data_IF_961968257902
#
_entry.id   IF_961968257902
#
_cell.length_a   1.000
_cell.length_b   1.000
_cell.length_c   1.000
_cell.angle_alpha   90.00
_cell.angle_beta   90.00
_cell.angle_gamma   90.00
#
_symmetry.space_group_name_H-M   'P 1'
#
loop_
_entity.id
_entity.type
_entity.pdbx_description
1 polymer ?
#
# COMPACT_ATOMS: atom_id res chain seq x y z
N UNK A 1 -12.18 -16.74 -9.92
CA UNK A 1 -11.43 -16.83 -9.16
C UNK A 1 -11.95 -16.47 -7.57
N UNK A 2 -11.11 -17.17 -6.82
CA UNK A 2 -11.69 -16.67 -5.26
C UNK A 2 -10.94 -15.63 -4.82
N UNK A 3 -11.40 -14.70 -4.43
CA UNK A 3 -10.82 -13.82 -3.76
C UNK A 3 -9.97 -14.23 -2.78
N UNK A 4 -8.63 -14.14 -2.47
CA UNK A 4 -7.92 -14.27 -1.07
C UNK A 4 -8.18 -13.34 -0.09
N UNK A 5 -8.64 -14.41 1.46
CA UNK A 5 -9.23 -13.28 2.12
C UNK A 5 -7.93 -12.56 2.20
N UNK A 6 -8.16 -10.89 2.25
CA UNK A 6 -7.24 -9.84 2.77
C UNK A 6 -6.80 -9.89 4.33
N UNK A 7 -5.80 -9.99 5.34
CA UNK A 7 -5.49 -10.15 6.33
C UNK A 7 -6.19 -8.66 7.23
N UNK A 8 -6.89 -8.12 6.33
CA UNK A 8 -7.08 -6.68 7.45
C UNK A 8 -8.76 -6.57 7.74
N UNK A 9 -9.34 -6.60 7.00
CA UNK A 9 -10.91 -7.82 7.46
C UNK A 9 -10.75 -8.30 8.19
N UNK A 10 -9.92 -9.69 8.22
CA UNK A 10 -10.37 -10.52 9.46
C UNK A 10 -9.63 -9.93 10.51
N UNK A 11 -8.55 -9.41 10.62
CA UNK A 11 -7.94 -8.85 12.17
C UNK A 11 -9.04 -7.86 12.62
N UNK A 12 -9.55 -7.07 12.34
CA UNK A 12 -10.76 -6.27 12.13
C UNK A 12 -12.09 -6.88 12.77
N UNK A 13 -12.39 -8.16 12.02
CA UNK A 13 -13.46 -8.72 12.42
C UNK A 13 -13.21 -9.63 13.81
N UNK A 14 -11.72 -10.35 13.88
CA UNK A 14 -11.62 -10.64 15.21
C UNK A 14 -11.84 -9.90 16.40
N UNK A 15 -10.75 -8.34 16.18
CA UNK A 15 -10.84 -7.65 17.22
C UNK A 15 -12.44 -6.69 17.36
N UNK A 16 -13.19 -6.85 16.81
CA UNK A 16 -14.78 -6.14 16.71
C UNK A 16 -14.92 -7.28 17.70
N UNK A 17 -15.38 -8.26 17.50
CA UNK A 17 -15.91 -9.82 17.89
C UNK A 17 -15.51 -9.72 19.53
N UNK A 18 -14.14 -9.72 19.79
CA UNK A 18 -13.67 -9.74 21.01
C UNK A 18 -13.34 -8.66 22.01
N UNK A 19 -14.03 -7.60 21.38
CA UNK A 19 -13.50 -5.86 22.19
C UNK A 19 -12.71 -5.70 22.52
N UNK A 20 -11.91 -5.74 21.49
CA UNK A 20 -10.09 -5.34 21.38
C UNK A 20 -10.09 -3.64 20.84
N UNK A 21 -9.43 -3.18 21.24
CA UNK A 21 -8.94 -1.48 21.06
C UNK A 21 -8.40 -1.56 19.76
N UNK A 22 -8.84 -1.19 18.74
CA UNK A 22 -7.95 -0.84 17.50
C UNK A 22 -7.38 0.66 16.84
N UNK A 23 -6.93 0.98 16.41
CA UNK A 23 -6.14 2.37 16.24
C UNK A 23 -6.21 2.46 14.88
N UNK A 24 -7.64 3.00 15.13
CA UNK A 24 -8.31 3.45 14.15
C UNK A 24 -7.41 5.10 13.12
N UNK A 25 -7.48 5.27 12.62
CA UNK A 25 -6.44 6.48 12.03
C UNK A 25 -7.86 7.57 11.54
N UNK A 26 -7.97 8.60 12.33
CA UNK A 26 -8.66 10.21 11.86
C UNK A 26 -8.62 10.23 10.38
N UNK A 27 -7.46 10.26 9.86
CA UNK A 27 -7.41 10.23 8.29
C UNK A 27 -7.19 9.03 7.25
N UNK A 28 -7.20 8.40 6.50
CA UNK A 28 -6.92 7.11 6.05
C UNK A 28 -5.32 7.88 4.93
N UNK A 29 -4.84 8.15 5.96
CA UNK A 29 -3.11 8.33 4.96
C UNK A 29 -2.56 6.76 4.72
N UNK A 30 -2.65 6.24 3.59
CA UNK A 30 -2.02 5.01 3.12
C UNK A 30 -0.83 5.59 2.78
N UNK A 31 0.25 5.91 3.21
CA UNK A 31 1.59 6.63 3.33
C UNK A 31 2.37 4.90 3.74
N UNK A 32 3.81 4.98 3.30
CA UNK A 32 4.43 3.67 2.97
C UNK A 32 5.34 3.76 4.34
N UNK A 33 5.46 5.24 4.77
CA UNK A 33 6.33 5.78 5.46
C UNK A 33 6.56 5.76 6.76
N UNK A 34 5.12 6.49 7.55
CA UNK A 34 4.52 6.82 8.63
C UNK A 34 3.39 6.63 8.77
N UNK A 35 2.96 5.90 10.14
CA UNK A 35 1.74 5.61 10.58
C UNK A 35 1.05 7.22 10.64
N UNK A 36 -0.60 7.17 10.48
CA UNK A 36 -1.16 8.62 10.96
C UNK A 36 -0.73 9.03 12.05
N UNK A 37 -1.04 10.53 12.16
CA UNK A 37 -0.36 10.66 13.35
C UNK A 37 -1.69 10.86 14.50
N UNK A 38 -3.09 10.80 14.10
CA UNK A 38 -4.34 10.97 14.79
C UNK A 38 -4.68 9.86 14.81
N UNK A 39 -5.19 8.97 15.67
CA UNK A 39 -5.91 8.15 15.74
C UNK A 39 -7.17 8.31 16.67
N UNK A 40 -8.59 7.77 16.49
CA UNK A 40 -10.21 7.34 17.62
C UNK A 40 -9.27 6.89 18.85
N UNK A 41 -9.70 8.00 19.87
CA UNK A 41 -8.70 8.13 20.64
C UNK A 41 -8.91 6.68 21.71
N UNK A 42 -8.43 5.97 22.16
CA UNK A 42 -8.31 5.29 23.51
C UNK A 42 -8.68 6.11 24.96
N UNK A 43 -9.29 5.43 25.97
CA UNK A 43 -9.14 6.05 27.61
C UNK A 43 -7.47 6.28 27.96
N UNK A 44 -6.20 5.42 27.43
CA UNK A 44 -5.15 5.64 28.01
C UNK A 44 -3.80 6.01 26.82
N UNK A 45 -4.54 6.57 25.31
CA UNK A 45 -3.84 6.67 24.45
C UNK A 45 -3.51 5.69 23.26
N UNK A 46 -3.17 4.68 23.81
CA UNK A 46 -2.60 3.10 23.56
C UNK A 46 -3.46 2.40 22.95
N UNK A 47 -3.04 1.62 22.01
CA UNK A 47 -4.25 0.88 21.46
C UNK A 47 -3.70 -0.64 21.60
N UNK A 48 -4.52 -1.90 21.16
CA UNK A 48 -3.84 -3.34 21.30
C UNK A 48 -3.73 -4.16 19.83
N UNK A 49 -4.13 -3.13 18.81
CA UNK A 49 -4.20 -3.56 17.60
C UNK A 49 -4.32 -2.34 16.73
N UNK A 50 -2.92 -2.95 15.92
CA UNK A 50 -2.60 -1.58 15.14
C UNK A 50 -2.85 -2.33 13.42
N UNK A 51 -3.28 -1.94 12.26
CA UNK A 51 -3.12 -2.87 11.06
C UNK A 51 -2.93 -1.68 10.05
N UNK A 52 -1.92 -1.84 9.60
CA UNK A 52 -1.64 -0.35 8.56
C UNK A 52 -0.98 -1.11 7.23
N UNK A 53 -1.24 -0.61 5.74
CA UNK A 53 -0.35 -0.72 4.55
C UNK A 53 0.66 0.00 4.63
N UNK A 54 2.20 0.34 5.76
CA UNK A 54 2.94 0.54 5.98
C UNK A 54 4.45 -0.06 6.16
N UNK A 55 5.32 0.60 5.44
CA UNK A 55 6.79 -0.01 5.65
C UNK A 55 6.79 -0.25 6.86
N UNK A 56 7.51 -0.63 7.66
CA UNK A 56 7.51 -0.96 9.15
C UNK A 56 8.62 -0.33 9.75
N UNK A 57 8.14 0.90 10.63
CA UNK A 57 8.83 1.49 11.76
C UNK A 57 8.45 0.51 12.94
N UNK A 58 9.71 0.67 14.15
CA UNK A 58 9.65 0.40 15.08
C UNK A 58 9.34 1.96 16.22
N UNK A 59 10.13 3.35 15.68
CA UNK A 59 9.92 4.37 16.43
C UNK A 59 8.33 4.64 15.80
N UNK A 60 7.97 4.94 15.09
CA UNK A 60 6.47 4.88 14.50
C UNK A 60 5.59 3.99 15.51
N UNK A 61 5.64 2.88 15.59
CA UNK A 61 4.68 2.21 15.97
C UNK A 61 4.41 2.01 17.76
N UNK A 62 6.30 2.56 18.06
CA UNK A 62 6.19 2.62 19.42
C UNK A 62 4.96 3.97 19.86
N UNK A 63 4.96 4.80 19.57
CA UNK A 63 3.95 6.40 19.32
C UNK A 63 3.01 5.59 19.75
N UNK A 64 2.52 4.50 18.89
CA UNK A 64 0.79 4.56 18.84
C UNK A 64 0.70 3.03 19.95
N UNK A 65 1.48 2.30 19.94
CA UNK A 65 1.36 0.85 20.71
C UNK A 65 2.13 0.92 22.01
N UNK A 66 1.47 -0.08 23.06
CA UNK A 66 2.17 -0.68 24.15
C UNK A 66 3.89 -1.22 23.88
N UNK A 67 4.80 -0.70 24.80
CA UNK A 67 6.24 -1.42 24.72
C UNK A 67 6.00 -3.12 24.42
N UNK A 68 5.42 -3.60 25.18
CA UNK A 68 5.49 -4.50 24.85
C UNK A 68 4.36 -5.32 23.44
N UNK A 69 4.00 -4.58 22.63
CA UNK A 69 3.76 -4.82 21.63
C UNK A 69 4.16 -6.35 20.66
N UNK A 70 3.87 -7.11 20.10
CA UNK A 70 4.45 -7.74 19.27
C UNK A 70 3.81 -7.43 18.00
N UNK A 71 4.43 -7.19 17.09
CA UNK A 71 4.48 -7.33 15.40
C UNK A 71 4.27 -8.25 14.43
N UNK A 72 3.42 -8.62 13.95
CA UNK A 72 3.08 -9.32 12.91
C UNK A 72 3.07 -9.08 11.75
N UNK A 73 3.79 -9.41 10.60
CA UNK A 73 3.81 -9.32 9.63
C UNK A 73 3.49 -10.35 8.28
N UNK A 74 2.88 -9.55 7.40
CA UNK A 74 2.31 -11.07 6.29
C UNK A 74 3.05 -10.01 4.95
N UNK A 75 3.68 -11.54 4.70
CA UNK A 75 4.81 -11.28 3.20
C UNK A 75 3.95 -12.22 2.16
N UNK A 76 3.94 -11.96 0.89
CA UNK A 76 3.01 -12.74 0.27
C UNK A 76 4.25 -12.42 -1.46
N UNK A 77 4.22 -13.80 -1.90
CA UNK A 77 5.23 -13.40 -3.53
C UNK A 77 4.65 -12.44 -4.12
N UNK A 78 5.84 -11.99 -4.84
CA UNK A 78 5.93 -10.34 -5.30
C UNK A 78 4.71 -10.41 -6.69
N UNK A 79 4.21 -11.53 -7.56
CA UNK A 79 4.13 -11.24 -8.31
C UNK A 79 2.73 -11.56 -8.21
N UNK A 80 2.21 -12.68 -7.24
CA UNK A 80 0.68 -12.76 -6.76
C UNK A 80 0.62 -11.71 -6.46
N UNK A 81 0.99 -10.49 -5.31
CA UNK A 81 0.65 -9.44 -5.10
C UNK A 81 0.14 -8.76 -5.79
N UNK A 82 1.20 -8.16 -7.11
CA UNK A 82 0.91 -7.65 -8.35
C UNK A 82 -0.44 -7.81 -9.04
N UNK A 83 -0.82 -9.12 -9.03
CA UNK A 83 -1.79 -9.92 -9.78
C UNK A 83 -3.14 -9.26 -9.39
N UNK A 84 -2.98 -9.80 -7.55
CA UNK A 84 -4.34 -8.98 -6.98
C UNK A 84 -4.25 -7.53 -7.12
N UNK A 85 -3.42 -7.00 -6.91
CA UNK A 85 -3.29 -5.38 -6.99
C UNK A 85 -4.01 -4.90 -8.67
N UNK A 86 -3.72 -5.89 -9.35
CA UNK A 86 -4.12 -5.81 -11.41
C UNK A 86 -6.17 -5.80 -10.99
N UNK A 87 -6.38 -7.00 -10.36
CA UNK A 87 -7.64 -7.02 -10.38
C UNK A 87 -8.31 -5.98 -9.50
N UNK A 88 -8.16 -5.40 -8.29
CA UNK A 88 -8.22 -4.82 -7.45
C UNK A 88 -8.23 -3.60 -7.60
N UNK A 89 -7.84 -2.56 -8.37
CA UNK A 89 -7.64 -1.65 -9.34
C UNK A 89 -8.10 -1.30 -10.06
N UNK A 90 -8.75 -2.31 -10.82
CA UNK A 90 -9.09 -2.72 -12.35
C UNK A 90 -8.42 -1.72 -13.21
N UNK A 91 -6.73 -2.52 -13.20
CA UNK A 91 -6.16 -2.20 -14.18
C UNK A 91 -5.99 -2.64 -15.64
N UNK A 92 -6.84 -3.35 -15.70
CA UNK A 92 -7.73 -4.30 -17.30
C UNK A 92 -8.58 -2.94 -17.64
N UNK A 93 -9.41 -2.15 -16.80
CA UNK A 93 -10.29 -1.15 -17.47
C UNK A 93 -9.68 -0.06 -17.80
N UNK A 94 -8.80 0.21 -16.87
CA UNK A 94 -7.87 1.54 -17.04
C UNK A 94 -7.27 1.60 -17.92
N UNK A 95 -6.87 0.32 -18.10
CA UNK A 95 -5.18 0.23 -19.21
C UNK A 95 -5.94 -0.36 -20.65
N UNK A 96 -7.19 -0.86 -20.68
CA UNK A 96 -7.46 -1.32 -21.83
C UNK A 96 -6.67 -2.60 -22.38
N UNK A 97 -6.32 -3.04 -21.21
CA UNK A 97 -5.30 -4.28 -21.60
C UNK A 97 -5.27 -5.44 -20.47
N UNK A 98 -5.57 -6.66 -20.74
CA UNK A 98 -5.65 -7.58 -19.82
C UNK A 98 -4.20 -8.50 -19.29
N UNK A 99 -3.98 -9.17 -18.10
CA UNK A 99 -2.85 -8.96 -16.99
C UNK A 99 -1.54 -9.82 -18.09
N UNK A 100 -2.20 -10.42 -18.68
CA UNK A 100 -0.87 -11.51 -19.94
C UNK A 100 -0.92 -10.87 -20.89
N UNK A 101 -0.88 -9.60 -21.80
CA UNK A 101 -0.68 -8.86 -22.58
C UNK A 101 0.16 -7.70 -22.19
N UNK A 102 -0.12 -7.12 -20.61
CA UNK A 102 0.18 -6.43 -19.74
C UNK A 102 1.73 -6.79 -19.48
N UNK A 103 2.30 -7.88 -19.56
CA UNK A 103 3.55 -8.88 -18.54
C UNK A 103 4.43 -9.22 -19.77
N UNK A 104 3.84 -9.24 -21.16
CA UNK A 104 4.32 -9.32 -22.74
C UNK A 104 4.58 -7.67 -23.07
N UNK A 105 4.49 -6.82 -22.56
CA UNK A 105 4.59 -5.42 -23.47
C UNK A 105 5.89 -5.71 -22.98
N UNK A 106 6.56 -4.79 -24.39
CA UNK A 106 8.38 -4.80 -24.47
C UNK A 106 7.54 -3.22 -24.22
N UNK A 107 6.85 -2.17 -24.38
CA UNK A 107 6.68 -0.74 -24.17
C UNK A 107 5.59 -0.36 -23.50
N UNK A 108 5.79 0.62 -22.24
CA UNK A 108 4.25 1.28 -22.08
C UNK A 108 4.13 1.97 -22.61
N UNK A 109 2.47 3.06 -22.53
CA UNK A 109 2.60 4.34 -22.35
C UNK A 109 2.87 5.10 -21.38
N UNK A 110 3.27 6.57 -21.29
CA UNK A 110 3.30 7.44 -20.44
C UNK A 110 2.81 6.97 -19.46
N UNK A 111 1.24 7.27 -19.69
CA UNK A 111 0.63 7.27 -18.27
C UNK A 111 0.25 6.21 -17.77
N UNK A 112 0.84 4.77 -18.59
CA UNK A 112 0.92 3.54 -17.99
C UNK A 112 1.93 3.54 -16.87
N UNK A 113 3.04 3.91 -17.31
CA UNK A 113 4.67 3.97 -16.64
C UNK A 113 4.27 5.08 -15.01
N UNK A 114 3.50 5.98 -15.56
CA UNK A 114 3.39 7.07 -14.49
C UNK A 114 2.69 6.33 -13.35
N UNK A 115 1.35 5.70 -13.68
CA UNK A 115 0.82 4.84 -12.80
C UNK A 115 1.80 3.52 -12.37
N UNK A 116 2.32 2.94 -12.81
CA UNK A 116 3.45 1.84 -12.40
C UNK A 116 4.55 2.79 -11.42
N UNK A 117 5.26 3.66 -11.94
CA UNK A 117 6.36 4.88 -11.14
C UNK A 117 5.15 4.98 -9.61
N UNK A 118 4.18 4.92 -9.27
CA UNK A 118 3.35 5.30 -8.57
C UNK A 118 2.93 4.53 -7.69
N UNK A 119 2.80 3.21 -7.65
CA UNK A 119 3.15 2.29 -7.55
C UNK A 119 4.51 1.45 -6.56
N UNK A 120 4.82 1.69 -7.37
CA UNK A 120 6.40 1.42 -7.04
C UNK A 120 7.14 2.29 -5.81
N UNK A 121 6.88 3.76 -6.24
CA UNK A 121 7.27 4.56 -4.85
C UNK A 121 6.37 4.52 -3.88
N UNK A 122 5.12 3.57 -3.89
CA UNK A 122 4.04 3.85 -2.46
C UNK A 122 4.40 3.08 -2.04
N UNK A 123 5.71 1.38 -2.32
CA UNK A 123 6.16 0.17 -1.80
C UNK A 123 7.33 0.76 -1.56
N UNK A 124 8.20 1.81 -1.88
CA UNK A 124 9.17 1.91 -1.50
C UNK A 124 10.29 1.46 -2.12
N UNK A 125 10.31 1.26 -3.51
CA UNK A 125 11.03 1.00 -4.65
C UNK A 125 11.42 2.22 -4.94
N UNK A 126 13.04 2.42 -5.00
CA UNK A 126 13.74 3.67 -6.09
C UNK A 126 13.61 3.21 -7.33
N UNK A 127 12.45 3.97 -7.92
CA UNK A 127 13.02 4.37 -9.61
C UNK A 127 14.27 5.25 -9.85
N UNK A 128 14.75 4.34 -11.09
CA UNK A 128 15.81 4.59 -11.81
C UNK A 128 15.95 6.16 -12.25
N UNK A 129 16.95 6.66 -11.82
CA UNK A 129 16.91 8.13 -12.19
C UNK A 129 17.00 8.38 -13.91
N UNK A 130 16.96 7.52 -14.71
CA UNK A 130 16.54 7.39 -16.29
C UNK A 130 15.25 7.41 -16.33
N UNK A 131 14.71 6.80 -15.45
CA UNK A 131 13.43 7.31 -16.04
C UNK A 131 12.83 8.67 -15.27
N UNK A 132 12.89 8.91 -14.80
CA UNK A 132 12.75 10.82 -13.97
C UNK A 132 13.08 11.70 -15.08
N UNK A 133 14.26 11.48 -15.88
CA UNK A 133 14.74 12.30 -17.09
C UNK A 133 13.86 12.00 -18.24
N UNK A 134 13.35 11.12 -18.71
CA UNK A 134 11.99 10.74 -19.75
C UNK A 134 11.16 11.51 -19.59
N UNK A 135 10.82 11.73 -18.34
CA UNK A 135 9.63 12.66 -17.98
C UNK A 135 9.84 13.71 -17.89
N UNK A 136 10.73 14.29 -17.97
CA UNK A 136 11.15 16.06 -18.00
C UNK A 136 11.58 16.54 -19.47
N UNK A 137 12.31 15.73 -20.41
CA UNK A 137 12.28 15.80 -21.75
C UNK A 137 11.02 16.10 -22.62
N UNK A 138 10.20 14.95 -22.23
CA UNK A 138 8.82 14.57 -23.32
C UNK A 138 7.87 16.34 -22.81
N UNK A 139 7.71 16.57 -21.70
CA UNK A 139 7.16 17.88 -20.94
C UNK A 139 7.67 19.75 -21.51
N UNK A 140 9.22 18.94 -21.67
CA UNK A 140 10.06 20.39 -22.75
C UNK A 140 10.01 20.48 -24.22
N UNK A 141 9.21 19.42 -24.81
CA UNK A 141 8.70 19.41 -26.35
C UNK A 141 7.01 20.16 -26.89
N UNK A 142 6.70 20.20 -25.65
CA UNK A 142 5.73 21.40 -26.29
C UNK A 142 5.91 22.97 -25.91
N UNK A 143 6.82 23.41 -27.19
CA UNK A 143 7.17 24.85 -27.52
C UNK A 143 6.50 25.00 -28.99
#
# INVERSE_FOLDING_TARGET
MRARPQLVPRFIAYGVKHGLKFALPTRLVVSPQRLPTGYHGSPDGRYIIVVSHTVFSKEGAQQVMNESAKYVVTIREPASCFESMWYFRHYEMKFDMNLSAFTKASQYTWAQERELNTIAYFWGVKIPATVQQKARCIAGQKG
#
